data_IF_888715510330
#
_entry.id   IF_888715510330
#
_cell.length_a   1.000
_cell.length_b   1.000
_cell.length_c   1.000
_cell.angle_alpha   90.00
_cell.angle_beta   90.00
_cell.angle_gamma   90.00
#
_symmetry.space_group_name_H-M   'P 1'
#
loop_
_entity.id
_entity.type
_entity.pdbx_description
1 polymer ?
#
# COMPACT_ATOMS: atom_id res chain seq x y z
N UNK A 1 21.06 47.36 -40.39
CA UNK A 1 19.80 47.21 -40.30
C UNK A 1 19.85 46.74 -38.80
N UNK A 2 19.13 47.47 -38.53
CA UNK A 2 19.46 47.81 -36.57
C UNK A 2 18.28 46.24 -36.38
N UNK A 3 18.32 45.48 -35.32
CA UNK A 3 17.31 44.40 -34.87
C UNK A 3 17.07 44.97 -33.16
N UNK A 4 15.62 45.68 -33.38
CA UNK A 4 14.73 46.32 -32.07
C UNK A 4 14.55 45.30 -31.28
N UNK A 5 14.72 45.23 -30.42
CA UNK A 5 15.22 44.02 -29.15
C UNK A 5 13.65 44.61 -28.71
N UNK A 6 12.34 43.63 -28.64
CA UNK A 6 11.27 43.61 -28.58
C UNK A 6 11.12 43.65 -26.75
N UNK A 7 11.26 44.62 -25.92
CA UNK A 7 11.19 44.04 -24.07
C UNK A 7 9.88 44.13 -24.07
N UNK A 8 9.65 42.81 -23.44
CA UNK A 8 8.50 42.43 -22.97
C UNK A 8 7.69 43.19 -22.55
N UNK A 9 6.62 43.34 -22.48
CA UNK A 9 5.67 44.29 -22.29
C UNK A 9 5.14 43.84 -20.36
N UNK A 10 5.35 45.30 -19.68
CA UNK A 10 5.34 44.73 -18.11
C UNK A 10 4.17 43.93 -17.83
N UNK A 11 3.33 43.75 -18.63
CA UNK A 11 1.72 43.04 -18.31
C UNK A 11 2.12 41.53 -18.82
N UNK A 12 3.24 41.14 -19.77
CA UNK A 12 3.47 39.55 -19.91
C UNK A 12 4.39 39.03 -18.55
N UNK A 13 5.24 39.71 -17.92
CA UNK A 13 5.92 39.21 -16.48
C UNK A 13 4.83 39.36 -15.50
N UNK A 14 4.00 39.61 -15.55
CA UNK A 14 3.05 39.84 -14.26
C UNK A 14 1.92 38.68 -14.40
N UNK A 15 1.86 38.44 -16.13
CA UNK A 15 0.98 37.09 -16.43
C UNK A 15 1.66 35.43 -16.24
N UNK A 16 2.83 36.24 -15.94
CA UNK A 16 3.90 34.70 -16.17
C UNK A 16 3.61 34.66 -14.55
N UNK A 17 3.84 35.21 -13.77
CA UNK A 17 4.55 34.80 -12.43
C UNK A 17 3.14 34.77 -11.97
N UNK A 18 1.56 34.91 -12.17
CA UNK A 18 0.49 34.46 -11.70
C UNK A 18 0.55 32.70 -12.08
N UNK A 19 0.61 32.86 -13.51
CA UNK A 19 1.08 31.21 -14.31
C UNK A 19 1.59 30.17 -13.05
N UNK A 20 2.92 30.96 -12.58
CA UNK A 20 3.81 30.21 -11.36
C UNK A 20 3.56 29.62 -10.75
N UNK A 21 2.66 30.61 -9.87
CA UNK A 21 1.67 30.60 -8.47
C UNK A 21 0.69 29.70 -8.60
N UNK A 22 0.05 29.22 -9.50
CA UNK A 22 -1.27 28.66 -9.89
C UNK A 22 -0.61 27.18 -9.67
N UNK A 23 0.54 27.29 -10.43
CA UNK A 23 1.13 25.39 -10.89
C UNK A 23 1.32 25.38 -9.35
N UNK A 24 2.28 25.81 -8.77
CA UNK A 24 2.72 26.14 -7.34
C UNK A 24 1.31 25.28 -6.76
N UNK A 25 0.23 26.04 -6.59
CA UNK A 25 -0.64 26.13 -5.65
C UNK A 25 -1.59 24.62 -5.86
N UNK A 26 -1.77 24.20 -7.53
CA UNK A 26 -2.40 23.17 -7.89
C UNK A 26 -1.39 21.85 -7.15
N UNK A 27 0.12 21.83 -7.31
CA UNK A 27 1.30 21.05 -7.10
C UNK A 27 0.48 20.68 -5.03
N UNK A 28 0.52 21.55 -4.57
CA UNK A 28 0.49 21.94 -2.73
C UNK A 28 -0.87 21.01 -2.52
N UNK A 29 -2.05 21.15 -3.23
CA UNK A 29 -3.28 20.69 -2.91
C UNK A 29 -2.87 19.57 -3.29
N UNK A 30 -2.56 18.90 -4.32
CA UNK A 30 -2.50 17.50 -4.56
C UNK A 30 -1.57 16.67 -3.67
N UNK A 31 -0.49 17.11 -3.17
CA UNK A 31 0.44 16.88 -2.08
C UNK A 31 -0.12 16.91 -0.70
N UNK A 32 -1.53 17.79 -0.33
CA UNK A 32 -1.63 17.47 0.82
C UNK A 32 -3.06 16.12 0.75
N UNK A 33 -3.62 16.14 -0.39
CA UNK A 33 -4.40 15.00 -0.64
C UNK A 33 -4.12 13.75 -0.15
N UNK A 34 -2.41 13.75 -1.26
CA UNK A 34 -1.86 12.34 -1.07
C UNK A 34 -1.85 11.59 0.62
N UNK A 35 -1.08 12.78 1.48
CA UNK A 35 -1.05 12.37 2.70
C UNK A 35 -2.20 11.49 3.17
N UNK A 36 -2.93 12.21 2.90
CA UNK A 36 -4.64 11.64 3.74
C UNK A 36 -4.59 9.70 3.05
N UNK A 37 -4.24 9.20 2.09
CA UNK A 37 -4.31 8.03 1.51
C UNK A 37 -3.45 7.26 2.22
N UNK A 38 -1.69 7.97 2.54
CA UNK A 38 -1.09 7.07 3.05
C UNK A 38 -1.13 6.83 4.10
N UNK A 39 -2.34 6.74 5.50
CA UNK A 39 -2.64 6.73 6.57
C UNK A 39 -3.48 5.76 7.01
N UNK A 40 -3.68 4.89 5.92
CA UNK A 40 -4.03 3.42 5.89
C UNK A 40 -4.06 2.88 6.93
N UNK A 41 -3.59 2.87 8.36
CA UNK A 41 -3.10 1.74 9.33
C UNK A 41 -3.25 0.23 9.01
N UNK A 42 -2.72 -0.58 8.99
CA UNK A 42 -2.60 -1.69 9.26
C UNK A 42 -2.76 -2.31 10.47
N UNK A 43 -4.29 -2.51 10.67
CA UNK A 43 -4.50 -2.33 12.15
C UNK A 43 -4.14 -4.23 12.89
N UNK A 44 -3.09 -4.57 13.55
CA UNK A 44 -3.24 -5.72 13.82
C UNK A 44 -3.41 -5.84 15.33
N UNK A 45 -4.76 -6.65 14.92
CA UNK A 45 -5.34 -7.15 16.42
C UNK A 45 -4.89 -8.63 16.86
N UNK A 46 -4.08 -8.85 17.35
CA UNK A 46 -3.76 -10.21 18.03
C UNK A 46 -4.75 -11.04 18.32
N UNK A 47 -5.57 -11.73 18.28
CA UNK A 47 -7.12 -12.43 18.33
C UNK A 47 -7.46 -12.35 19.45
N UNK A 48 -8.79 -11.80 20.03
CA UNK A 48 -9.81 -12.40 20.79
C UNK A 48 -11.27 -11.54 20.40
N UNK A 49 -12.13 -12.58 19.94
CA UNK A 49 -13.12 -12.76 19.32
C UNK A 49 -14.11 -11.68 19.43
N UNK A 50 -14.72 -11.58 18.10
CA UNK A 50 -15.74 -10.87 17.37
C UNK A 50 -16.60 -9.90 18.41
N UNK A 51 -16.48 -8.63 18.08
CA UNK A 51 -17.83 -7.77 18.26
C UNK A 51 -18.01 -6.79 16.45
N UNK A 52 -19.39 -6.88 16.22
CA UNK A 52 -19.57 -5.98 14.82
C UNK A 52 -19.41 -4.83 14.68
N UNK A 53 -18.23 -3.88 14.59
CA UNK A 53 -18.79 -2.31 14.39
C UNK A 53 -19.56 -2.24 12.82
N UNK A 54 -20.36 -2.49 12.82
CA UNK A 54 -21.26 -1.78 11.36
C UNK A 54 -20.71 -0.15 10.89
N UNK A 55 -19.72 0.19 9.82
CA UNK A 55 -19.59 1.33 9.48
C UNK A 55 -20.18 1.24 8.13
N UNK A 56 -21.21 1.20 7.93
CA UNK A 56 -21.76 2.36 6.41
C UNK A 56 -20.77 3.13 6.02
N UNK A 57 -20.23 3.10 4.94
CA UNK A 57 -18.60 3.70 3.86
C UNK A 57 -19.13 2.60 2.97
N UNK A 58 -19.04 3.73 1.57
CA UNK A 58 -19.42 3.12 0.08
C UNK A 58 -18.51 2.27 0.02
N UNK A 59 -18.53 0.68 -0.58
CA UNK A 59 -18.33 -0.38 -0.74
C UNK A 59 -16.90 -0.14 -1.78
N UNK A 60 -16.01 0.09 -0.99
CA UNK A 60 -14.76 0.03 -1.20
C UNK A 60 -14.25 -1.53 -0.46
N UNK A 61 -14.30 -2.55 -1.35
CA UNK A 61 -14.29 -3.63 -0.94
C UNK A 61 -13.21 -3.52 0.03
N UNK A 62 -13.01 -3.94 0.99
CA UNK A 62 -11.94 -3.87 2.30
C UNK A 62 -11.55 -5.90 1.82
N UNK A 63 -9.62 -5.30 1.77
CA UNK A 63 -9.15 -6.48 1.74
C UNK A 63 -9.32 -7.13 2.98
N UNK A 64 -9.96 -8.49 3.04
CA UNK A 64 -9.75 -9.45 4.15
C UNK A 64 -8.71 -9.89 4.49
N UNK A 65 -8.20 -9.85 5.30
CA UNK A 65 -7.42 -10.46 5.50
C UNK A 65 -7.16 -10.86 7.21
N UNK A 66 -7.69 -12.39 7.19
CA UNK A 66 -7.48 -13.05 8.41
C UNK A 66 -6.14 -14.17 8.62
N UNK A 67 -5.15 -13.44 9.28
CA UNK A 67 -3.59 -14.22 9.36
C UNK A 67 -3.65 -14.71 10.89
N UNK A 68 -3.74 -16.21 11.06
CA UNK A 68 -3.37 -16.88 11.93
C UNK A 68 -1.82 -17.42 11.66
N UNK A 69 -1.08 -17.63 13.13
CA UNK A 69 0.08 -18.04 13.21
C UNK A 69 0.29 -19.19 14.14
N UNK A 70 -1.33 -19.65 14.25
CA UNK A 70 -1.35 -20.74 15.53
C UNK A 70 -1.09 -21.89 14.63
N UNK A 71 -0.40 -23.01 15.25
CA UNK A 71 -0.40 -24.35 14.28
C UNK A 71 -0.58 -25.89 15.37
N UNK A 72 -0.83 -26.98 15.00
CA UNK A 72 -0.84 -27.83 15.42
C UNK A 72 0.74 -28.90 15.67
N UNK A 73 1.02 -28.52 13.96
CA UNK A 73 2.12 -29.50 13.50
C UNK A 73 2.74 -28.49 12.02
N UNK A 74 3.55 -29.04 11.45
CA UNK A 74 4.10 -28.27 10.87
C UNK A 74 3.43 -28.08 9.55
N UNK A 75 2.57 -28.86 9.44
CA UNK A 75 1.82 -29.22 8.01
C UNK A 75 0.66 -28.08 7.99
N UNK A 76 0.65 -27.20 8.93
CA UNK A 76 -0.42 -26.39 9.24
C UNK A 76 0.05 -24.85 8.98
N UNK A 77 1.53 -25.29 8.73
CA UNK A 77 2.31 -23.84 8.27
C UNK A 77 2.64 -24.08 6.68
N UNK A 78 2.77 -22.56 6.06
CA UNK A 78 3.00 -22.54 4.57
C UNK A 78 3.43 -20.88 4.72
N UNK A 79 4.60 -20.78 3.77
CA UNK A 79 4.72 -19.44 3.14
C UNK A 79 3.73 -18.84 2.44
N UNK A 80 3.00 -17.87 3.12
CA UNK A 80 2.27 -17.34 1.41
C UNK A 80 2.14 -15.50 1.52
N UNK A 81 1.92 -14.89 0.77
CA UNK A 81 2.28 -13.63 0.34
C UNK A 81 0.73 -13.08 1.15
N UNK A 82 1.73 -11.55 1.84
CA UNK A 82 0.07 -11.38 2.54
C UNK A 82 -0.01 -9.60 2.29
N UNK A 83 0.81 -9.11 1.60
CA UNK A 83 0.61 -7.73 1.16
C UNK A 83 0.25 -7.52 -0.36
N UNK A 84 -0.76 -8.98 -1.14
CA UNK A 84 -1.60 -8.97 -2.23
C UNK A 84 -0.32 -8.42 -3.36
N UNK A 85 0.67 -8.69 -2.98
CA UNK A 85 1.20 -8.55 -4.47
C UNK A 85 1.81 -9.63 -4.82
N UNK A 86 2.55 -10.07 -6.28
CA UNK A 86 2.97 -10.97 -6.70
C UNK A 86 4.55 -11.46 -6.21
N UNK A 87 4.70 -12.51 -5.91
CA UNK A 87 6.34 -12.54 -6.22
C UNK A 87 7.04 -12.24 -7.09
N UNK A 88 6.87 -11.70 -8.68
CA UNK A 88 7.96 -10.61 -9.70
C UNK A 88 7.39 -9.37 -9.20
N UNK A 89 6.46 -9.05 -8.21
CA UNK A 89 6.07 -7.81 -7.86
C UNK A 89 6.34 -7.12 -6.30
N UNK A 90 7.34 -7.73 -5.36
CA UNK A 90 7.48 -7.31 -4.44
C UNK A 90 6.72 -8.36 -3.30
N UNK A 91 5.94 -9.31 -3.72
CA UNK A 91 5.44 -10.14 -2.69
C UNK A 91 6.06 -10.00 -1.14
N UNK A 92 5.23 -9.87 0.09
CA UNK A 92 5.78 -9.98 1.33
C UNK A 92 5.56 -11.58 1.95
N UNK A 93 6.33 -12.00 1.82
CA UNK A 93 6.00 -13.48 2.32
C UNK A 93 5.71 -13.71 3.70
N UNK A 94 4.89 -14.47 4.98
CA UNK A 94 4.73 -14.38 5.57
C UNK A 94 4.99 -15.66 6.03
N UNK A 95 5.60 -16.70 6.97
CA UNK A 95 4.98 -18.11 7.96
C UNK A 95 3.84 -18.03 8.34
N UNK A 96 2.85 -18.52 7.72
CA UNK A 96 1.33 -18.53 8.47
C UNK A 96 0.94 -19.51 8.53
N UNK A 97 -0.25 -19.75 8.77
CA UNK A 97 -1.31 -20.98 9.10
C UNK A 97 -1.95 -20.93 7.92
N UNK A 98 -1.79 -22.53 7.12
CA UNK A 98 -2.72 -22.46 5.82
C UNK A 98 -4.17 -22.37 5.15
N UNK A 99 -4.77 -21.80 6.61
CA UNK A 99 -6.39 -21.67 6.77
C UNK A 99 -6.48 -19.71 6.81
N UNK A 100 -4.95 -20.01 7.16
CA UNK A 100 -5.44 -17.96 6.92
C UNK A 100 -5.50 -17.39 5.53
N UNK A 101 -7.05 -16.36 5.71
CA UNK A 101 -7.46 -15.90 4.92
C UNK A 101 -6.81 -14.78 4.35
N UNK A 102 -6.79 -15.01 2.59
CA UNK A 102 -5.97 -13.44 2.16
C UNK A 102 -6.83 -13.33 0.96
N UNK A 103 -7.98 -12.13 1.18
CA UNK A 103 -8.76 -11.54 -0.10
C UNK A 103 -7.91 -10.70 -0.69
N UNK A 104 -7.28 -10.23 -1.84
CA UNK A 104 -6.89 -9.14 -2.58
C UNK A 104 -7.45 -8.60 -3.70
N UNK A 105 -8.09 -7.43 -3.19
CA UNK A 105 -8.80 -6.40 -4.67
C UNK A 105 -7.80 -6.60 -5.45
N UNK A 106 -8.10 -6.29 -6.21
CA UNK A 106 -7.27 -5.50 -7.94
C UNK A 106 -6.42 -4.47 -7.84
N UNK A 107 -7.12 -3.30 -6.89
CA UNK A 107 -6.69 -2.71 -6.61
C UNK A 107 -5.17 -2.55 -5.16
N UNK A 108 -3.74 -2.76 -5.77
CA UNK A 108 -3.14 -3.34 -4.78
C UNK A 108 -1.61 -2.18 -5.75
N UNK A 109 -1.07 -1.33 -4.97
CA UNK A 109 0.51 -0.97 -5.36
C UNK A 109 1.97 -1.79 -5.04
N UNK A 110 2.60 -2.07 -6.11
CA UNK A 110 3.30 -2.94 -5.80
C UNK A 110 4.82 -2.71 -5.87
N UNK A 111 5.72 -2.71 -5.25
CA UNK A 111 7.34 -2.96 -5.60
C UNK A 111 7.57 -2.81 -7.12
N UNK A 112 7.50 -3.75 -7.89
CA UNK A 112 7.75 -3.94 -8.92
C UNK A 112 9.00 -4.39 -8.90
N UNK A 113 9.63 -5.24 -8.05
CA UNK A 113 10.49 -5.96 -7.81
C UNK A 113 10.42 -7.44 -7.24
N UNK A 114 11.12 -8.59 -7.77
CA UNK A 114 11.31 -10.07 -7.45
C UNK A 114 11.97 -10.01 -6.39
N UNK A 115 10.87 -10.74 -5.72
CA UNK A 115 11.21 -11.07 -4.54
C UNK A 115 10.51 -13.19 -3.68
N UNK A 116 11.62 -13.67 -4.03
CA UNK A 116 11.88 -14.71 -4.44
C UNK A 116 10.93 -15.65 -3.25
N UNK A 117 10.59 -16.82 -2.85
CA UNK A 117 9.89 -17.76 -2.24
C UNK A 117 11.76 -17.60 -1.22
N UNK A 118 10.87 -17.69 0.27
CA UNK A 118 11.93 -18.54 1.53
C UNK A 118 12.33 -19.01 1.04
N UNK A 119 13.33 -19.51 1.17
CA UNK A 119 14.35 -21.25 1.03
C UNK A 119 14.01 -21.97 2.43
N UNK A 120 14.35 -21.41 3.81
CA UNK A 120 14.04 -21.45 4.65
C UNK A 120 12.61 -22.42 5.42
N UNK A 121 12.80 -23.55 6.07
CA UNK A 121 11.07 -23.84 6.44
C UNK A 121 10.31 -23.21 6.90
N UNK A 122 9.02 -23.62 6.78
CA UNK A 122 7.86 -22.89 7.47
C UNK A 122 7.52 -23.97 8.38
N UNK A 123 7.54 -23.86 9.75
CA UNK A 123 7.35 -25.56 10.66
C UNK A 123 6.60 -24.48 11.66
N UNK A 124 5.55 -25.27 12.58
CA UNK A 124 5.28 -24.81 13.72
C UNK A 124 6.05 -24.90 14.98
N UNK A 125 6.95 -23.85 15.76
CA UNK A 125 7.88 -23.82 16.58
C UNK A 125 6.59 -23.16 17.72
N UNK A 126 6.49 -23.77 18.92
CA UNK A 126 5.51 -23.96 20.19
C UNK A 126 4.22 -23.52 20.11
N UNK A 127 3.65 -24.09 18.92
CA UNK A 127 2.18 -23.82 18.67
C UNK A 127 2.53 -23.23 17.72
N UNK A 128 3.42 -22.06 16.94
CA UNK A 128 3.67 -20.80 15.94
C UNK A 128 4.11 -21.22 15.10
N UNK A 129 3.01 -20.92 13.74
CA UNK A 129 3.89 -20.94 12.13
C UNK A 129 5.50 -20.01 12.59
N UNK A 130 6.34 -20.59 12.45
CA UNK A 130 7.59 -19.46 12.28
C UNK A 130 8.49 -20.04 10.99
N UNK A 131 9.13 -19.39 10.32
CA UNK A 131 10.15 -19.87 9.54
C UNK A 131 11.61 -19.26 10.00
#
# INVERSE_FOLDING_TARGET
MAKKKLKPAKNLRIILALLIIAIIGINIYFMSNYKLLSEKQIIYTPGKQSDEIKIEEPELKKNIIKISTDCNTDIDCSWKITNCCTENAGGYWQCINKESQIECNELVLCPQVVSAKPERACSCVEGKCSG
#
